data_IF_622077677314
#
_entry.id   IF_622077677314
#
_cell.length_a   1.000
_cell.length_b   1.000
_cell.length_c   1.000
_cell.angle_alpha   90.00
_cell.angle_beta   90.00
_cell.angle_gamma   90.00
#
_symmetry.space_group_name_H-M   'P 1'
#
loop_
_entity.id
_entity.type
_entity.pdbx_description
1 polymer ?
#
# COMPACT_ATOMS: atom_id res chain seq x y z
N UNK A 1 13.61 37.18 -13.06
CA UNK A 1 14.02 37.22 -11.58
C UNK A 1 15.28 36.70 -11.92
N UNK A 2 16.44 37.10 -10.76
CA UNK A 2 17.66 36.14 -11.18
C UNK A 2 17.73 34.31 -10.28
N UNK A 3 17.92 33.42 -11.24
CA UNK A 3 18.13 32.00 -11.23
C UNK A 3 19.53 31.69 -10.17
N UNK A 4 19.05 31.45 -8.82
CA UNK A 4 20.37 31.45 -7.83
C UNK A 4 21.17 30.39 -8.17
N UNK A 5 22.41 30.66 -8.82
CA UNK A 5 23.41 29.58 -9.00
C UNK A 5 22.82 28.53 -7.72
N UNK A 6 23.64 27.69 -8.34
CA UNK A 6 24.12 26.25 -7.65
C UNK A 6 25.07 26.89 -6.66
N UNK A 7 24.30 26.45 -4.75
CA UNK A 7 24.97 26.76 -4.08
C UNK A 7 26.20 25.64 -3.62
N UNK A 8 26.45 24.44 -4.61
CA UNK A 8 27.26 23.40 -4.40
C UNK A 8 28.08 23.35 -6.01
N UNK A 9 29.14 24.14 -6.09
CA UNK A 9 29.48 23.92 -7.70
C UNK A 9 30.02 22.46 -8.24
N UNK A 10 30.14 21.07 -7.48
CA UNK A 10 30.07 20.02 -7.83
C UNK A 10 29.28 18.70 -6.90
N UNK A 11 28.87 17.92 -7.85
CA UNK A 11 28.24 16.64 -7.65
C UNK A 11 26.45 16.98 -8.17
N UNK A 12 25.62 16.28 -7.67
CA UNK A 12 23.94 16.58 -7.91
C UNK A 12 23.47 16.64 -6.85
N UNK A 13 23.01 17.73 -7.32
CA UNK A 13 22.04 18.01 -5.64
C UNK A 13 20.23 18.86 -6.33
N UNK A 14 19.46 18.51 -5.53
CA UNK A 14 18.08 19.38 -5.87
C UNK A 14 17.97 19.80 -4.55
N UNK A 15 16.74 21.03 -5.04
CA UNK A 15 16.04 21.90 -4.52
C UNK A 15 14.52 22.15 -4.57
N UNK A 16 13.81 22.25 -3.66
CA UNK A 16 12.38 22.54 -3.66
C UNK A 16 12.43 24.07 -4.98
N UNK A 17 11.39 24.07 -5.92
CA UNK A 17 10.60 25.80 -5.87
C UNK A 17 10.25 25.92 -5.37
N UNK A 18 10.28 27.09 -4.93
CA UNK A 18 9.73 28.29 -3.83
C UNK A 18 8.20 28.28 -3.92
N UNK A 19 7.72 27.97 -4.70
CA UNK A 19 6.43 28.51 -5.39
C UNK A 19 5.30 27.30 -6.03
N UNK A 20 6.06 26.35 -6.37
CA UNK A 20 5.88 25.07 -6.95
C UNK A 20 6.37 24.14 -6.61
N UNK A 21 5.22 23.10 -6.67
CA UNK A 21 5.47 21.98 -5.94
C UNK A 21 5.98 20.26 -6.68
N UNK A 22 5.34 20.82 -8.28
CA UNK A 22 5.41 19.88 -9.19
C UNK A 22 6.83 20.26 -9.63
N UNK A 23 7.50 21.13 -9.15
CA UNK A 23 9.03 21.93 -9.94
C UNK A 23 9.94 21.86 -8.78
N UNK A 24 11.26 21.79 -8.96
CA UNK A 24 12.61 21.68 -8.49
C UNK A 24 13.60 22.27 -9.24
N UNK A 25 14.34 22.31 -8.48
CA UNK A 25 15.89 22.67 -9.74
C UNK A 25 16.95 21.24 -9.13
N UNK A 26 17.42 21.52 -10.40
CA UNK A 26 18.43 20.35 -10.15
C UNK A 26 19.75 21.17 -10.76
N UNK A 27 20.77 20.81 -10.17
CA UNK A 27 22.13 21.29 -9.84
C UNK A 27 22.89 20.04 -10.20
N UNK A 28 23.51 20.11 -11.80
CA UNK A 28 24.64 18.83 -11.95
C UNK A 28 25.91 20.04 -12.35
N UNK A 29 27.14 19.56 -11.11
CA UNK A 29 28.68 20.25 -11.48
C UNK A 29 28.31 21.50 -11.64
N UNK A 30 27.49 22.53 -10.81
CA UNK A 30 27.57 23.70 -11.01
C UNK A 30 26.33 24.62 -11.94
N UNK A 31 26.04 23.43 -13.00
CA UNK A 31 24.76 23.73 -13.51
C UNK A 31 23.45 23.96 -13.54
N UNK A 32 22.64 24.66 -13.57
CA UNK A 32 21.39 24.81 -12.74
C UNK A 32 20.51 24.55 -13.85
N UNK A 33 19.41 23.13 -13.49
CA UNK A 33 18.34 23.53 -15.01
C UNK A 33 16.52 23.38 -13.64
N UNK A 34 15.88 23.97 -14.16
CA UNK A 34 14.72 23.58 -13.82
C UNK A 34 13.64 22.87 -14.12
N UNK A 35 13.95 21.92 -13.55
CA UNK A 35 12.96 20.32 -13.58
C UNK A 35 11.37 20.19 -12.92
N UNK A 36 10.55 19.41 -13.55
CA UNK A 36 9.06 19.77 -14.03
C UNK A 36 8.59 18.43 -13.01
N UNK A 37 8.42 17.70 -12.45
CA UNK A 37 7.39 16.41 -12.01
C UNK A 37 6.30 16.14 -13.02
N UNK A 38 6.52 14.84 -13.62
CA UNK A 38 5.68 14.31 -14.47
C UNK A 38 4.37 14.26 -13.90
N UNK A 39 3.04 14.82 -14.90
CA UNK A 39 1.84 15.15 -14.16
C UNK A 39 1.12 13.97 -13.15
N UNK A 40 1.11 14.36 -11.88
CA UNK A 40 0.57 13.20 -10.84
C UNK A 40 1.91 13.36 -9.71
N UNK A 41 3.05 13.66 -9.81
CA UNK A 41 4.16 13.96 -8.70
C UNK A 41 4.47 14.99 -8.28
N UNK A 42 5.00 14.86 -7.30
CA UNK A 42 5.40 16.48 -6.17
C UNK A 42 6.58 16.31 -6.14
N UNK A 43 7.59 17.01 -6.24
CA UNK A 43 9.22 17.37 -5.31
C UNK A 43 8.84 16.79 -4.00
N UNK A 44 9.77 15.88 -3.57
CA UNK A 44 10.14 15.58 -2.20
C UNK A 44 11.17 15.31 -1.88
N UNK A 45 12.04 15.48 -3.11
CA UNK A 45 13.46 15.45 -2.44
C UNK A 45 14.12 13.75 -1.70
N UNK A 46 13.32 13.16 -1.74
CA UNK A 46 13.61 11.80 -1.29
C UNK A 46 13.75 10.76 -2.82
N UNK A 47 12.76 11.11 -3.38
CA UNK A 47 12.99 9.98 -4.84
C UNK A 47 12.21 8.65 -4.51
N UNK A 48 11.15 8.87 -4.92
CA UNK A 48 10.44 7.00 -5.21
C UNK A 48 9.73 6.63 -5.76
N UNK A 49 9.60 7.47 -6.98
CA UNK A 49 8.17 7.26 -8.11
C UNK A 49 8.74 7.71 -9.06
N UNK A 50 9.58 8.82 -9.78
CA UNK A 50 9.86 9.27 -10.86
C UNK A 50 10.94 10.16 -10.36
N UNK A 51 12.36 10.12 -10.71
CA UNK A 51 13.11 10.82 -10.27
C UNK A 51 13.28 11.06 -8.59
N UNK A 52 13.38 12.63 -8.41
CA UNK A 52 12.83 13.31 -7.06
C UNK A 52 11.48 13.45 -6.46
N UNK A 53 10.39 12.91 -7.61
CA UNK A 53 9.17 12.82 -7.35
C UNK A 53 8.20 11.56 -6.80
N UNK A 54 7.48 12.09 -6.22
CA UNK A 54 6.38 11.44 -5.48
C UNK A 54 5.05 11.60 -5.22
N UNK A 55 4.52 11.05 -5.55
CA UNK A 55 2.76 10.50 -5.52
C UNK A 55 2.29 12.47 -4.85
N UNK A 56 1.58 12.83 -5.60
CA UNK A 56 0.53 13.72 -5.01
C UNK A 56 0.32 13.99 -3.37
N UNK A 57 -0.39 12.92 -3.02
CA UNK A 57 -1.09 12.15 -2.07
C UNK A 57 0.02 12.06 -1.09
N UNK A 58 1.48 11.70 -1.36
CA UNK A 58 2.09 11.16 -0.40
C UNK A 58 3.65 12.22 -0.01
N UNK A 59 3.31 13.94 -0.60
CA UNK A 59 4.02 15.00 -0.86
C UNK A 59 3.32 16.17 0.35
N UNK A 60 3.81 16.48 1.62
CA UNK A 60 3.52 17.84 1.91
C UNK A 60 3.68 19.24 1.27
N UNK A 61 3.14 19.36 0.55
CA UNK A 61 3.31 20.68 -0.26
C UNK A 61 3.50 22.22 0.35
N UNK A 62 3.06 21.76 1.97
CA UNK A 62 2.99 23.47 2.43
C UNK A 62 2.36 24.53 1.59
N UNK A 63 3.36 25.58 1.58
CA UNK A 63 2.28 26.69 0.58
C UNK A 63 2.35 26.71 -0.61
N UNK A 64 3.21 25.65 -1.44
CA UNK A 64 3.70 25.51 -2.63
C UNK A 64 1.96 25.36 -3.45
N UNK A 65 2.01 25.98 -4.68
CA UNK A 65 0.91 25.20 -5.33
C UNK A 65 1.52 23.91 -6.19
N UNK A 66 0.50 23.15 -6.14
CA UNK A 66 0.34 22.38 -7.12
C UNK A 66 -0.61 22.09 -8.62
N UNK A 67 0.50 22.41 -9.84
CA UNK A 67 -0.12 22.57 -10.98
C UNK A 67 -0.45 21.35 -11.30
N UNK A 68 -1.53 21.07 -11.76
CA UNK A 68 -1.76 19.30 -12.73
C UNK A 68 -2.36 19.78 -13.48
N UNK A 69 -1.66 19.04 -14.75
CA UNK A 69 -2.10 19.01 -16.15
C UNK A 69 -3.24 18.26 -16.36
N UNK A 70 -3.77 18.76 -17.36
CA UNK A 70 -5.20 17.91 -17.87
C UNK A 70 -5.33 16.66 -18.47
N UNK A 71 -5.60 15.07 -18.22
CA UNK A 71 -5.45 14.13 -18.93
C UNK A 71 -5.29 12.81 -18.39
N UNK A 72 -6.08 11.57 -18.05
CA UNK A 72 -6.60 11.01 -17.09
C UNK A 72 -6.74 11.91 -16.08
N UNK A 73 -6.98 11.38 -14.46
CA UNK A 73 -6.71 12.39 -13.38
C UNK A 73 -5.17 12.91 -13.28
N UNK A 74 -4.09 11.76 -13.48
CA UNK A 74 -2.83 11.95 -13.07
C UNK A 74 -2.12 10.93 -14.77
N UNK A 75 -0.87 11.20 -15.13
CA UNK A 75 0.08 10.46 -15.96
C UNK A 75 0.74 9.38 -15.12
N UNK A 76 0.78 9.71 -13.42
CA UNK A 76 1.40 8.81 -12.76
C UNK A 76 -0.08 9.04 -11.60
N UNK A 77 0.02 7.05 -11.14
CA UNK A 77 -1.82 7.47 -10.18
C UNK A 77 -1.87 6.05 -10.01
N UNK A 78 -2.53 5.96 -8.77
CA UNK A 78 -3.00 4.61 -8.35
C UNK A 78 -4.47 4.65 -7.97
N UNK A 79 -5.39 3.87 -8.65
CA UNK A 79 -6.45 4.28 -9.18
C UNK A 79 -7.73 3.03 -8.89
N UNK A 80 -8.79 3.00 -8.16
CA UNK A 80 -9.30 1.99 -8.27
C UNK A 80 -9.72 0.97 -9.13
N UNK A 81 -9.84 -0.44 -9.54
CA UNK A 81 -9.93 -1.34 -11.21
C UNK A 81 -11.34 -0.60 -11.44
N UNK A 82 -12.66 -0.49 -10.55
CA UNK A 82 -13.91 0.16 -11.40
C UNK A 82 -14.85 0.55 -9.78
N UNK A 83 -15.96 1.02 -10.04
CA UNK A 83 -16.76 1.37 -9.06
C UNK A 83 -17.02 0.33 -7.83
N UNK A 84 -16.72 -0.59 -7.82
CA UNK A 84 -16.75 -1.39 -6.82
C UNK A 84 -15.61 -2.08 -6.57
N UNK A 85 -15.44 -2.46 -5.09
CA UNK A 85 -14.57 -2.71 -4.33
C UNK A 85 -13.65 -4.15 -4.72
N UNK A 86 -12.90 -3.95 -4.99
CA UNK A 86 -11.84 -5.30 -5.69
C UNK A 86 -10.19 -5.10 -4.66
N UNK A 87 -9.78 -6.61 -4.97
CA UNK A 87 -8.60 -6.98 -4.58
C UNK A 87 -7.44 -6.02 -5.47
N UNK A 88 -7.92 -5.75 -6.87
CA UNK A 88 -6.99 -4.95 -7.81
C UNK A 88 -7.30 -3.54 -8.00
N UNK A 89 -6.17 -3.39 -8.52
CA UNK A 89 -6.24 -1.84 -8.96
C UNK A 89 -5.55 -1.41 -10.14
N UNK A 90 -5.37 -0.55 -10.27
CA UNK A 90 -4.53 0.41 -11.43
C UNK A 90 -4.08 1.30 -10.98
N UNK A 91 -2.56 0.86 -11.79
CA UNK A 91 -1.63 1.61 -11.22
C UNK A 91 -1.04 2.48 -12.52
N UNK A 92 -0.94 3.34 -13.23
CA UNK A 92 -0.58 4.31 -14.52
C UNK A 92 0.80 4.80 -14.05
N UNK A 93 1.40 4.37 -14.87
CA UNK A 93 2.91 4.81 -15.60
C UNK A 93 3.33 5.17 -16.30
N UNK A 94 3.73 6.55 -16.72
CA UNK A 94 3.47 7.02 -17.78
C UNK A 94 2.05 7.19 -18.69
N UNK A 95 1.11 7.13 -18.18
CA UNK A 95 -0.29 7.18 -18.80
C UNK A 95 -0.72 5.99 -19.26
N UNK A 96 0.21 4.96 -19.11
CA UNK A 96 -0.05 3.58 -19.47
C UNK A 96 -1.13 2.81 -17.69
N UNK A 97 -1.99 2.61 -18.51
CA UNK A 97 -2.54 1.70 -16.91
C UNK A 97 -1.83 0.49 -16.96
N UNK A 98 -1.43 -0.32 -15.78
CA UNK A 98 -1.20 -1.52 -15.32
C UNK A 98 -2.01 -2.22 -13.93
N UNK A 99 -2.85 -3.17 -14.71
CA UNK A 99 -3.68 -3.82 -13.70
C UNK A 99 -2.92 -4.92 -12.02
N UNK A 100 -3.29 -4.23 -11.43
CA UNK A 100 -2.11 -5.28 -10.48
C UNK A 100 -3.33 -5.13 -9.15
N UNK A 101 -2.24 -6.55 -8.86
CA UNK A 101 -3.11 -7.16 -7.62
C UNK A 101 -2.68 -6.74 -6.19
N UNK A 102 -3.53 -6.79 -4.96
CA UNK A 102 -3.68 -6.76 -3.88
C UNK A 102 -2.63 -7.83 -3.49
N UNK A 103 -1.79 -8.38 -2.02
CA UNK A 103 -1.77 -9.45 -1.80
C UNK A 103 -2.78 -10.21 -1.21
N UNK A 104 -2.72 -11.70 -0.91
CA UNK A 104 -4.20 -12.68 -0.80
C UNK A 104 -4.62 -12.03 0.88
N UNK A 105 -6.13 -11.79 0.59
CA UNK A 105 -6.67 -11.24 1.98
C UNK A 105 -6.97 -9.83 2.26
N UNK A 106 -6.14 -9.15 1.37
CA UNK A 106 -6.25 -7.73 1.13
C UNK A 106 -7.18 -6.91 -0.20
N UNK A 107 -7.81 -5.90 0.54
CA UNK A 107 -8.66 -5.44 -1.04
C UNK A 107 -7.92 -3.70 -1.16
N UNK A 108 -8.09 -3.25 -2.20
CA UNK A 108 -7.62 -1.88 -2.67
C UNK A 108 -8.36 -0.50 -2.09
N UNK A 109 -7.92 0.40 -1.43
CA UNK A 109 -7.90 1.48 -0.06
C UNK A 109 -7.70 2.46 -0.89
N UNK A 110 -8.88 3.04 -1.35
CA UNK A 110 -8.51 4.20 -2.77
C UNK A 110 -8.41 5.36 -1.46
N UNK A 111 -8.85 5.62 -0.34
CA UNK A 111 -8.50 6.83 0.41
C UNK A 111 -6.90 6.77 1.09
N UNK A 112 -6.56 5.54 0.98
CA UNK A 112 -5.26 5.19 1.40
C UNK A 112 -3.95 5.02 0.33
N UNK A 113 -4.59 5.32 -0.68
CA UNK A 113 -4.19 4.65 -2.03
C UNK A 113 -2.94 3.33 -2.11
N UNK A 114 -3.62 2.31 -1.28
CA UNK A 114 -3.24 1.34 -0.71
C UNK A 114 -3.72 -0.12 -0.44
N UNK A 115 -3.25 -1.17 -0.53
CA UNK A 115 -4.01 -2.14 -0.39
C UNK A 115 -3.81 -2.81 1.36
N UNK A 116 -5.54 -2.47 1.64
CA UNK A 116 -5.54 -2.51 2.97
C UNK A 116 -6.79 -4.03 3.85
N UNK A 117 -7.13 -4.03 4.62
CA UNK A 117 -7.27 -5.10 5.38
C UNK A 117 -9.13 -4.88 4.87
N UNK A 118 -9.89 -5.62 4.15
CA UNK A 118 -11.57 -5.10 4.13
C UNK A 118 -11.99 -4.84 5.07
N UNK A 119 -11.97 -5.19 6.27
CA UNK A 119 -12.87 -4.83 7.88
C UNK A 119 -12.33 -2.93 8.04
N UNK A 120 -10.91 -2.75 7.39
CA UNK A 120 -11.01 -1.40 7.16
C UNK A 120 -11.92 -0.59 6.42
N UNK A 121 -12.27 -0.55 5.27
CA UNK A 121 -13.33 -0.16 4.60
C UNK A 121 -14.82 -0.52 4.04
N UNK A 122 -15.14 -0.83 5.59
CA UNK A 122 -16.62 -1.42 5.47
C UNK A 122 -17.71 -0.34 5.51
N UNK A 123 -17.20 1.20 4.99
CA UNK A 123 -18.38 1.63 4.75
C UNK A 123 -18.34 2.50 3.39
N UNK A 124 -17.11 1.86 2.44
CA UNK A 124 -16.81 2.16 1.32
C UNK A 124 -17.34 0.53 0.57
N UNK A 125 -17.01 -0.78 0.92
CA UNK A 125 -16.54 -1.97 0.49
C UNK A 125 -18.10 -3.11 0.58
N UNK A 126 -18.67 -2.59 1.81
CA UNK A 126 -19.51 -3.94 2.55
C UNK A 126 -20.98 -3.45 2.68
N UNK A 127 -21.29 -3.32 1.99
CA UNK A 127 -22.95 -2.57 1.92
C UNK A 127 -23.70 -3.81 2.19
N UNK A 128 -23.39 -5.32 2.49
CA UNK A 128 -23.76 -6.16 2.99
C UNK A 128 -23.39 -7.32 4.00
N UNK A 129 -22.04 -6.98 4.64
CA UNK A 129 -21.52 -7.53 5.61
C UNK A 129 -20.72 -8.67 5.12
N UNK A 130 -20.13 -8.78 4.19
CA UNK A 130 -19.97 -10.47 3.42
C UNK A 130 -18.44 -10.07 2.84
N UNK A 131 -17.68 -8.87 2.55
CA UNK A 131 -16.95 -8.66 1.37
C UNK A 131 -15.34 -9.33 1.98
N UNK A 132 -15.62 -9.31 3.01
CA UNK A 132 -14.13 -9.66 3.97
C UNK A 132 -14.36 -11.01 3.95
N UNK A 133 -15.26 -11.63 4.22
CA UNK A 133 -15.66 -13.62 3.82
C UNK A 133 -15.02 -13.87 2.61
N UNK A 134 -16.00 -13.15 1.31
CA UNK A 134 -15.12 -13.22 0.35
C UNK A 134 -13.98 -13.16 -0.18
N UNK A 135 -13.16 -12.51 0.35
CA UNK A 135 -11.65 -12.04 -0.03
C UNK A 135 -10.75 -12.93 0.56
N UNK A 136 -11.53 -13.51 2.21
CA UNK A 136 -10.46 -14.17 2.66
C UNK A 136 -10.71 -15.89 2.71
N UNK A 137 -12.05 -16.08 1.97
CA UNK A 137 -12.47 -17.54 2.07
C UNK A 137 -12.98 -17.67 3.72
N UNK A 138 -13.08 -17.37 4.31
CA UNK A 138 -13.02 -17.56 6.24
C UNK A 138 -14.45 -16.75 6.65
N UNK A 139 -14.68 -17.50 7.90
CA UNK A 139 -15.86 -16.81 8.56
C UNK A 139 -15.51 -16.72 10.38
N UNK A 140 -14.91 -15.81 10.94
CA UNK A 140 -14.65 -16.12 12.02
C UNK A 140 -15.93 -16.70 13.14
N UNK A 141 -15.85 -17.16 13.80
CA UNK A 141 -16.52 -18.06 15.07
C UNK A 141 -17.51 -16.84 15.41
N UNK A 142 -18.20 -16.92 16.09
CA UNK A 142 -19.10 -15.85 17.02
C UNK A 142 -18.99 -15.91 18.32
N UNK A 143 -18.10 -17.14 18.87
CA UNK A 143 -17.53 -17.71 20.14
C UNK A 143 -16.96 -18.59 19.65
N UNK A 144 -15.67 -18.25 20.25
CA UNK A 144 -14.05 -19.31 20.85
C UNK A 144 -14.44 -19.91 21.97
N UNK A 145 -14.41 -21.53 21.78
CA UNK A 145 -13.96 -22.41 22.86
C UNK A 145 -13.39 -22.45 23.62
N UNK A 146 -13.35 -21.98 25.35
CA UNK A 146 -12.42 -21.37 25.57
C UNK A 146 -11.47 -22.59 26.07
N UNK A 147 -11.55 -23.96 25.41
CA UNK A 147 -10.53 -25.03 25.52
C UNK A 147 -9.81 -25.43 24.03
N UNK A 148 -10.06 -24.13 23.05
CA UNK A 148 -9.24 -24.70 22.43
C UNK A 148 -7.89 -23.81 22.38
N UNK A 149 -6.96 -24.22 21.14
CA UNK A 149 -5.57 -23.15 20.92
C UNK A 149 -5.65 -22.09 20.46
N UNK A 150 -7.16 -21.63 19.50
CA UNK A 150 -7.33 -20.51 19.29
C UNK A 150 -7.93 -19.16 20.42
N UNK A 151 -8.16 -19.82 21.35
CA UNK A 151 -8.58 -18.87 23.00
C UNK A 151 -7.35 -18.51 23.40
N UNK A 152 -5.84 -18.99 23.09
CA UNK A 152 -4.60 -18.94 23.46
C UNK A 152 -4.09 -16.96 23.42
N UNK A 153 -5.12 -16.81 22.11
CA UNK A 153 -4.44 -15.59 21.54
C UNK A 153 -5.61 -14.33 21.23
N UNK A 154 -6.50 -14.80 22.53
CA UNK A 154 -7.50 -13.21 23.18
C UNK A 154 -6.69 -12.16 23.25
N UNK A 155 -7.26 -10.90 22.60
CA UNK A 155 -8.40 -10.71 22.40
C UNK A 155 -9.09 -10.94 20.42
N UNK A 156 -7.74 -11.43 19.91
CA UNK A 156 -7.66 -12.27 18.52
C UNK A 156 -7.20 -13.32 18.23
N UNK A 157 -8.63 -13.82 17.96
CA UNK A 157 -8.56 -15.55 18.61
C UNK A 157 -7.66 -16.25 16.74
N UNK A 158 -6.87 -16.48 16.59
CA UNK A 158 -6.49 -16.92 15.34
C UNK A 158 -6.48 -18.30 14.91
N UNK A 159 -6.80 -19.08 13.56
CA UNK A 159 -7.18 -20.22 13.05
C UNK A 159 -6.38 -20.84 12.05
N UNK A 160 -6.30 -21.90 11.71
CA UNK A 160 -5.61 -22.51 10.60
C UNK A 160 -6.52 -22.47 9.06
N UNK A 161 -6.49 -22.88 7.97
CA UNK A 161 -7.08 -22.71 7.03
C UNK A 161 -6.92 -23.98 6.22
N UNK A 162 -7.94 -25.03 6.29
CA UNK A 162 -7.30 -26.49 5.56
C UNK A 162 -7.03 -25.94 4.14
N UNK A 163 -5.51 -26.19 3.89
CA UNK A 163 -4.92 -27.01 2.54
C UNK A 163 -4.34 -25.87 2.40
N UNK A 164 -3.72 -24.54 3.28
CA UNK A 164 -3.00 -23.23 3.41
C UNK A 164 -2.08 -23.54 4.67
N UNK A 165 -1.01 -23.86 4.08
CA UNK A 165 -0.31 -23.86 5.90
C UNK A 165 1.17 -22.90 5.22
N UNK A 166 1.01 -21.83 4.59
CA UNK A 166 1.65 -20.46 4.17
C UNK A 166 1.06 -18.95 5.09
N UNK A 167 -0.62 -19.32 5.68
CA UNK A 167 -1.09 -18.46 5.75
C UNK A 167 -2.27 -18.97 7.22
N UNK A 168 -2.51 -17.84 8.13
CA UNK A 168 -3.62 -17.81 9.38
C UNK A 168 -4.33 -17.37 9.25
N UNK A 169 -5.85 -17.67 9.99
CA UNK A 169 -6.38 -16.56 10.13
C UNK A 169 -6.06 -15.89 11.88
N UNK A 170 -6.29 -14.88 11.55
CA UNK A 170 -6.33 -13.73 13.07
C UNK A 170 -7.62 -12.89 12.68
N UNK A 171 -8.90 -13.34 13.52
CA UNK A 171 -10.31 -12.62 13.68
C UNK A 171 -10.28 -11.33 14.70
N UNK A 172 -10.44 -9.99 13.69
CA UNK A 172 -9.58 -8.65 14.57
C UNK A 172 -11.36 -8.49 14.94
N UNK A 173 -12.07 -8.35 16.26
CA UNK A 173 -13.58 -7.72 16.18
C UNK A 173 -14.47 -8.78 15.25
N UNK A 174 -14.61 -10.12 15.17
CA UNK A 174 -15.03 -10.67 14.26
C UNK A 174 -15.35 -10.68 12.60
N UNK A 175 -13.54 -10.02 12.48
CA UNK A 175 -13.73 -9.92 11.02
C UNK A 175 -12.42 -10.88 10.74
N UNK A 176 -12.30 -11.69 9.33
CA UNK A 176 -10.83 -12.01 9.52
C UNK A 176 -9.95 -11.41 8.44
N UNK A 177 -8.88 -11.90 8.83
CA UNK A 177 -7.69 -11.49 8.51
C UNK A 177 -6.59 -12.88 7.65
N UNK A 178 -6.51 -12.76 6.47
CA UNK A 178 -5.19 -13.24 5.95
C UNK A 178 -4.09 -13.19 6.55
N UNK A 179 -3.31 -13.69 7.34
CA UNK A 179 -1.78 -13.57 7.59
C UNK A 179 -0.71 -14.52 6.86
N UNK A 180 -0.36 -13.71 6.24
CA UNK A 180 1.04 -14.76 5.72
C UNK A 180 2.14 -14.97 6.64
N UNK A 181 2.74 -16.56 6.60
CA UNK A 181 4.04 -16.57 7.46
C UNK A 181 5.23 -15.84 7.61
N UNK A 182 5.35 -15.93 6.10
CA UNK A 182 6.77 -14.62 5.77
C UNK A 182 7.68 -15.91 5.77
N UNK A 183 8.58 -15.30 5.21
CA UNK A 183 10.06 -15.69 4.62
C UNK A 183 10.22 -17.50 4.72
N UNK A 184 8.79 -17.72 3.72
CA UNK A 184 9.44 -19.10 3.81
C UNK A 184 8.57 -20.30 4.88
N UNK A 185 8.09 -19.44 5.94
CA UNK A 185 7.74 -20.62 6.93
C UNK A 185 5.89 -20.82 6.80
N UNK A 186 6.31 -21.92 7.46
CA UNK A 186 4.76 -22.68 7.72
C UNK A 186 4.06 -22.64 9.01
N UNK A 187 2.57 -22.78 9.04
CA UNK A 187 1.64 -22.65 10.02
C UNK A 187 1.79 -24.51 10.98
N UNK A 188 2.16 -24.06 12.02
CA UNK A 188 2.19 -25.19 13.10
C UNK A 188 0.76 -25.20 13.84
N UNK A 189 -0.09 -26.22 12.89
CA UNK A 189 -1.37 -26.30 13.15
C UNK A 189 -2.14 -26.31 14.46
N UNK A 190 -1.08 -26.77 15.42
CA UNK A 190 -1.09 -26.96 16.62
C UNK A 190 -0.95 -26.22 17.74
N UNK A 191 -0.07 -25.35 17.60
CA UNK A 191 0.41 -24.29 18.16
C UNK A 191 -0.28 -22.46 17.98
N UNK A 192 -0.67 -22.94 16.54
CA UNK A 192 -0.98 -21.08 15.62
C UNK A 192 -0.30 -20.64 15.86
N UNK A 193 1.14 -21.23 15.10
CA UNK A 193 2.27 -20.31 15.00
C UNK A 193 3.10 -20.34 13.93
N UNK A 194 3.46 -19.55 13.31
CA UNK A 194 4.28 -19.56 12.25
C UNK A 194 5.97 -20.10 12.47
N UNK A 195 6.35 -21.48 11.98
CA UNK A 195 7.64 -21.74 12.50
C UNK A 195 8.15 -22.40 11.18
N UNK A 196 9.40 -22.82 11.18
CA UNK A 196 10.30 -23.02 9.98
C UNK A 196 9.79 -24.72 9.82
N UNK A 197 9.46 -24.88 8.14
CA UNK A 197 9.32 -26.31 7.84
C UNK A 197 10.03 -27.61 8.91
N UNK A 198 10.96 -27.56 9.42
CA UNK A 198 11.67 -28.38 10.08
C UNK A 198 10.83 -28.51 11.51
N UNK A 199 10.88 -27.78 12.05
CA UNK A 199 9.55 -27.35 13.26
C UNK A 199 8.44 -28.01 13.49
N UNK A 200 7.58 -27.91 11.96
CA UNK A 200 6.06 -28.34 11.95
C UNK A 200 6.12 -30.28 12.08
N UNK A 201 5.58 -30.88 13.23
CA UNK A 201 4.86 -31.85 13.29
C UNK A 201 4.40 -32.23 11.79
N UNK A 202 4.87 -33.49 10.96
CA UNK A 202 3.98 -33.58 9.87
C UNK A 202 3.52 -32.47 8.82
N UNK A 203 4.74 -32.30 8.28
CA UNK A 203 4.61 -30.88 6.83
C UNK A 203 4.89 -32.38 5.73
#
# INVERSE_FOLDING_TARGET
MNAPGCPEPYGVQTYPHPELCDQFFLCTNGTLTLEVCENGLLYDGKGNVHNHCNYHWAVDCGPRKAECSPGCEYRYGIYPEGPHCSTNYIKCADGYPYLNHCDPGLAYDDKTHSCNWPDLLLDQCNPEGKFFIFVVGFKCPDKVDPHSISAKFHPYPRYSIPGNCEHLVTCVNGYPRLIACGDGKVLDETTLTCEEPEHVPSW
#
